data_IF_947701866425
#
_entry.id   IF_947701866425
#
_cell.length_a   1.000
_cell.length_b   1.000
_cell.length_c   1.000
_cell.angle_alpha   90.00
_cell.angle_beta   90.00
_cell.angle_gamma   90.00
#
_symmetry.space_group_name_H-M   'P 1'
#
loop_
_entity.id
_entity.type
_entity.pdbx_description
1 polymer ?
#
# COMPACT_ATOMS: atom_id res chain seq x y z
N UNK A 1 2.42 25.45 -2.92
CA UNK A 1 2.53 24.43 -1.57
C UNK A 1 2.90 23.71 -1.91
N UNK A 2 3.82 22.95 -0.98
CA UNK A 2 4.32 21.22 -0.65
C UNK A 2 3.30 20.00 -1.27
N UNK A 3 4.16 19.59 -2.28
CA UNK A 3 3.02 18.53 -3.42
C UNK A 3 3.78 17.30 -2.85
N UNK A 4 3.30 15.96 -2.14
CA UNK A 4 3.77 14.83 -1.96
C UNK A 4 2.84 13.71 -3.09
N UNK A 5 3.70 12.95 -3.46
CA UNK A 5 3.71 11.38 -3.96
C UNK A 5 3.81 10.24 -2.91
N UNK A 6 3.08 9.00 -3.58
CA UNK A 6 3.33 7.99 -2.64
C UNK A 6 4.52 7.15 -3.35
N UNK A 7 5.55 6.72 -3.18
CA UNK A 7 6.27 5.49 -3.90
C UNK A 7 6.09 3.94 -3.20
N UNK A 8 5.18 3.29 -3.50
CA UNK A 8 5.09 2.02 -2.65
C UNK A 8 4.95 1.20 -3.55
N UNK A 9 5.44 -0.15 -3.32
CA UNK A 9 6.44 -1.19 -4.31
C UNK A 9 7.63 -0.52 -5.01
N UNK A 10 7.89 0.58 -4.51
CA UNK A 10 9.15 0.84 -5.73
C UNK A 10 8.69 1.59 -6.88
N UNK A 11 7.61 1.72 -6.96
CA UNK A 11 6.83 2.77 -7.84
C UNK A 11 5.99 3.64 -7.16
N UNK A 12 5.94 5.06 -8.25
CA UNK A 12 5.15 5.85 -8.05
C UNK A 12 3.66 6.09 -8.27
N UNK A 13 2.81 6.07 -7.30
CA UNK A 13 1.66 6.60 -7.67
C UNK A 13 0.82 7.45 -8.20
N UNK A 14 0.20 7.29 -9.04
CA UNK A 14 -0.40 8.43 -10.08
C UNK A 14 -1.04 9.73 -8.92
N UNK A 15 -1.41 9.34 -7.71
CA UNK A 15 -2.15 10.61 -7.28
C UNK A 15 -1.22 11.40 -6.55
N UNK A 16 -1.61 12.68 -6.57
CA UNK A 16 -0.52 14.20 -5.61
C UNK A 16 -1.24 14.48 -4.88
N UNK A 17 -0.89 14.77 -3.64
CA UNK A 17 -1.40 15.16 -2.34
C UNK A 17 -0.87 16.62 -2.11
N UNK A 18 -1.44 17.47 -1.47
CA UNK A 18 -1.78 18.74 -0.77
C UNK A 18 -0.57 18.81 0.48
N UNK A 19 -0.78 17.18 1.37
CA UNK A 19 -0.39 17.44 2.61
C UNK A 19 0.36 16.35 3.16
N UNK A 20 1.31 15.88 3.97
CA UNK A 20 2.19 14.33 3.80
C UNK A 20 1.11 13.59 4.76
N UNK A 21 -0.01 13.93 5.69
CA UNK A 21 -0.80 13.03 5.98
C UNK A 21 -2.04 12.65 5.24
N UNK A 22 -2.55 13.23 4.12
CA UNK A 22 -3.02 12.76 3.24
C UNK A 22 -2.49 11.96 2.23
N UNK A 23 -1.48 11.46 1.83
CA UNK A 23 -0.29 10.94 1.13
C UNK A 23 -0.15 9.38 1.76
N UNK A 24 -0.06 9.51 3.34
CA UNK A 24 0.35 8.91 4.65
C UNK A 24 -1.30 7.94 4.83
N UNK A 25 -2.02 8.33 4.08
CA UNK A 25 -3.48 8.09 4.75
C UNK A 25 -4.02 6.89 3.52
N UNK A 26 -3.68 7.69 2.22
CA UNK A 26 -3.46 6.88 1.09
C UNK A 26 -2.47 5.77 0.95
N UNK A 27 -1.63 6.17 1.04
CA UNK A 27 -0.19 4.69 1.43
C UNK A 27 -0.78 3.48 2.45
N UNK A 28 -1.46 3.94 3.68
CA UNK A 28 -2.16 2.94 4.82
C UNK A 28 -3.54 2.32 3.80
N UNK A 29 -3.96 2.76 3.00
CA UNK A 29 -5.30 2.40 2.52
C UNK A 29 -4.97 1.03 1.09
N UNK A 30 -3.62 1.77 0.98
CA UNK A 30 -3.20 0.48 -0.11
C UNK A 30 -2.42 -0.46 0.81
N UNK A 31 -1.66 -0.39 1.39
CA UNK A 31 -1.44 -1.74 2.55
C UNK A 31 -2.48 -2.32 2.80
N UNK A 32 -3.86 -2.01 3.67
CA UNK A 32 -5.06 -2.78 3.23
C UNK A 32 -5.73 -3.28 2.54
N UNK A 33 -5.62 -3.02 1.26
CA UNK A 33 -6.02 -3.67 0.20
C UNK A 33 -5.09 -4.52 -0.36
N UNK A 34 -3.59 -4.33 -0.18
CA UNK A 34 -2.68 -5.59 -0.54
C UNK A 34 -3.15 -6.91 0.30
N UNK A 35 -3.67 -6.58 1.85
CA UNK A 35 -3.76 -7.82 2.77
C UNK A 35 -5.15 -8.48 2.55
N UNK A 36 -5.92 -7.53 2.07
CA UNK A 36 -7.92 -8.18 1.91
C UNK A 36 -6.91 -8.96 0.48
N UNK A 37 -6.44 -8.54 -0.49
CA UNK A 37 -6.31 -9.40 -1.57
C UNK A 37 -5.45 -10.70 -1.66
N UNK A 38 -4.35 -10.22 -0.52
CA UNK A 38 -4.05 -11.96 -0.20
C UNK A 38 -4.57 -13.05 0.01
N UNK A 39 -5.64 -12.16 1.37
CA UNK A 39 -6.47 -13.51 2.02
C UNK A 39 -7.84 -14.02 1.15
N UNK A 40 -8.02 -12.94 -0.05
CA UNK A 40 -9.00 -13.40 -1.29
C UNK A 40 -8.08 -14.25 -1.81
N UNK A 41 -7.27 -14.22 -2.23
CA UNK A 41 -6.42 -14.88 -2.87
C UNK A 41 -6.24 -16.37 -2.61
N UNK A 42 -5.52 -16.30 -1.02
CA UNK A 42 -5.81 -17.47 -0.48
C UNK A 42 -7.01 -18.91 -0.33
N UNK A 43 -8.15 -17.72 0.45
CA UNK A 43 -9.25 -18.06 0.18
C UNK A 43 -9.97 -18.87 -1.06
N UNK A 44 -9.92 -17.92 -2.69
CA UNK A 44 -9.72 -18.92 -4.11
C UNK A 44 -9.41 -19.89 -3.98
N UNK A 45 -7.92 -20.01 -4.10
CA UNK A 45 -6.92 -21.48 -4.39
C UNK A 45 -6.14 -21.53 -3.08
N UNK A 46 -6.92 -22.33 -2.06
CA UNK A 46 -6.13 -23.06 -0.70
C UNK A 46 -5.03 -23.67 -1.29
N UNK A 47 -4.20 -23.55 -0.56
CA UNK A 47 -2.43 -24.01 -0.77
C UNK A 47 -1.48 -23.80 -1.76
N UNK A 48 -2.32 -22.69 -2.90
CA UNK A 48 -1.40 -21.79 -3.77
C UNK A 48 -1.03 -20.72 -3.13
N UNK A 49 -1.20 -19.85 -2.08
CA UNK A 49 -0.66 -18.94 -1.30
C UNK A 49 -0.50 -18.96 -0.35
N UNK A 50 0.80 -18.93 0.49
CA UNK A 50 1.04 -18.96 1.77
C UNK A 50 0.50 -17.52 2.57
N UNK A 51 -0.91 -17.59 2.78
CA UNK A 51 -0.81 -16.15 3.46
C UNK A 51 -1.34 -16.60 5.05
N UNK A 52 -1.13 -15.77 5.95
CA UNK A 52 -1.13 -15.80 7.42
C UNK A 52 -1.68 -13.98 7.78
N UNK A 53 -2.63 -14.27 8.95
CA UNK A 53 -3.08 -12.72 9.38
C UNK A 53 -2.20 -12.15 9.90
N UNK A 54 -1.47 -12.83 10.94
CA UNK A 54 -0.59 -12.46 12.01
C UNK A 54 1.04 -12.31 11.55
N UNK A 55 1.26 -12.51 10.78
CA UNK A 55 2.84 -12.80 9.47
C UNK A 55 2.99 -11.96 8.24
N UNK A 56 1.93 -11.48 8.01
CA UNK A 56 1.28 -10.57 6.74
C UNK A 56 2.42 -9.74 6.69
N UNK A 57 3.20 -9.33 5.95
CA UNK A 57 4.29 -8.55 5.71
C UNK A 57 3.69 -7.32 4.80
N UNK A 58 2.91 -5.89 5.11
CA UNK A 58 3.04 -5.01 4.67
C UNK A 58 3.64 -4.65 3.59
N UNK A 59 3.10 -3.80 2.23
CA UNK A 59 4.13 -3.33 1.64
C UNK A 59 5.11 -2.14 1.83
N UNK A 60 5.87 -2.28 1.08
CA UNK A 60 6.85 -1.08 1.96
C UNK A 60 6.26 0.28 0.65
N UNK A 61 6.21 1.45 1.51
CA UNK A 61 5.53 2.75 1.15
C UNK A 61 6.80 3.51 1.47
N UNK A 62 7.31 4.94 0.64
CA UNK A 62 7.82 6.12 1.04
C UNK A 62 6.49 7.13 0.77
N UNK A 63 6.67 8.33 1.33
CA UNK A 63 5.98 9.74 1.22
C UNK A 63 7.37 10.99 0.57
N UNK A 64 7.25 10.78 -0.36
CA UNK A 64 7.78 11.48 -1.34
C UNK A 64 7.55 12.64 -1.63
N UNK A 65 7.77 14.22 -0.89
CA UNK A 65 8.06 15.46 -0.87
C UNK A 65 8.55 15.87 -2.96
N UNK A 66 7.41 16.16 -3.83
CA UNK A 66 8.09 16.67 -5.01
C UNK A 66 7.47 18.29 -5.04
N UNK A 67 8.24 18.40 -6.12
CA UNK A 67 8.59 20.10 -6.37
C UNK A 67 7.56 20.79 -7.80
#
# INVERSE_FOLDING_TARGET
MAKFKVLFYGEYEDEVFNTKEDAEEYALYLCSCAREGAEILHMSNPGDYDYDEDDFEDPDYEIVKID
#
